data_IF_189739185268
#
_entry.id   IF_189739185268
#
_cell.length_a   1.000
_cell.length_b   1.000
_cell.length_c   1.000
_cell.angle_alpha   90.00
_cell.angle_beta   90.00
_cell.angle_gamma   90.00
#
_symmetry.space_group_name_H-M   'P 1'
#
loop_
_entity.id
_entity.type
_entity.pdbx_description
1 polymer ?
#
# COMPACT_ATOMS: atom_id res chain seq x y z
N UNK A 1 7.10 -33.72 38.17
CA UNK A 1 6.79 -33.10 36.97
C UNK A 1 5.16 -32.23 36.91
N UNK A 2 4.66 -31.24 37.39
CA UNK A 2 3.77 -30.81 37.40
C UNK A 2 3.39 -30.67 36.56
N UNK A 3 1.93 -30.64 35.67
CA UNK A 3 1.27 -30.71 34.37
C UNK A 3 1.25 -29.45 34.89
N UNK A 4 2.28 -27.95 34.41
CA UNK A 4 1.84 -26.75 34.03
C UNK A 4 0.67 -26.50 33.61
N UNK A 5 -0.43 -26.34 33.62
CA UNK A 5 -1.87 -25.95 33.44
C UNK A 5 -2.16 -25.56 32.02
N UNK A 6 -2.38 -26.15 30.94
CA UNK A 6 -1.65 -25.47 29.34
C UNK A 6 -2.36 -24.06 29.23
N UNK A 7 -1.78 -23.07 28.84
CA UNK A 7 -2.45 -22.16 29.30
C UNK A 7 -3.34 -21.36 27.61
N UNK A 8 -4.68 -21.14 28.14
CA UNK A 8 -5.21 -21.09 26.80
C UNK A 8 -5.39 -19.91 26.28
N UNK A 9 -4.94 -19.61 25.35
CA UNK A 9 -4.96 -17.96 24.53
C UNK A 9 -6.70 -17.88 24.19
N UNK A 10 -6.85 -16.72 24.55
CA UNK A 10 -8.61 -16.23 24.25
C UNK A 10 -8.62 -14.80 24.15
N UNK A 11 -9.31 -13.71 23.72
CA UNK A 11 -9.44 -13.00 23.77
C UNK A 11 -9.69 -11.97 25.42
N UNK A 12 -10.19 -12.55 26.15
CA UNK A 12 -10.16 -12.32 27.42
C UNK A 12 -8.99 -12.21 28.15
N UNK A 13 -7.84 -12.99 27.87
CA UNK A 13 -6.60 -13.34 28.42
C UNK A 13 -5.76 -11.67 28.17
N UNK A 14 -5.95 -11.48 26.27
CA UNK A 14 -5.37 -10.19 26.53
C UNK A 14 -6.07 -9.09 27.05
N UNK A 15 -7.69 -8.95 26.67
CA UNK A 15 -8.35 -8.09 27.84
C UNK A 15 -7.69 -8.03 29.33
N UNK A 16 -7.60 -9.19 29.93
CA UNK A 16 -7.21 -8.86 30.92
C UNK A 16 -5.61 -8.05 31.46
N UNK A 17 -4.34 -8.75 30.45
CA UNK A 17 -3.50 -8.75 30.48
C UNK A 17 -3.10 -7.38 30.13
N UNK A 18 -3.69 -6.58 29.26
CA UNK A 18 -4.21 -5.38 28.85
C UNK A 18 -4.14 -4.30 30.18
N UNK A 19 -5.27 -4.93 30.42
CA UNK A 19 -6.13 -3.65 31.71
C UNK A 19 -4.95 -4.14 32.79
N UNK A 20 -4.19 -5.02 33.61
CA UNK A 20 -3.61 -4.95 34.61
C UNK A 20 -2.14 -3.89 34.44
N UNK A 21 -1.57 -3.96 33.03
CA UNK A 21 -0.78 -2.97 32.48
C UNK A 21 -1.46 -1.82 32.40
N UNK A 22 -2.63 -1.17 32.23
CA UNK A 22 -3.27 0.22 32.03
C UNK A 22 -3.12 0.52 31.03
N UNK A 23 -3.35 -0.52 29.79
CA UNK A 23 -3.47 -0.43 28.60
C UNK A 23 -4.58 -0.69 27.99
N UNK A 24 -4.97 0.28 26.88
CA UNK A 24 -5.81 0.07 26.08
C UNK A 24 -5.91 0.31 24.39
N UNK A 25 -6.40 0.45 23.21
CA UNK A 25 -6.71 1.01 21.98
C UNK A 25 -6.42 2.29 22.04
N UNK A 26 -7.27 3.03 22.96
CA UNK A 26 -7.01 4.70 22.75
C UNK A 26 -5.76 5.12 23.24
N UNK A 27 -4.49 4.67 23.51
CA UNK A 27 -3.32 5.15 23.90
C UNK A 27 -2.62 4.93 22.24
N UNK A 28 -2.72 3.60 21.72
CA UNK A 28 -1.97 3.43 20.23
C UNK A 28 -3.05 4.60 19.28
N UNK A 29 -4.40 4.41 19.32
CA UNK A 29 -5.06 5.41 18.65
C UNK A 29 -4.59 6.95 18.65
N UNK A 30 -4.45 7.46 19.89
CA UNK A 30 -3.76 8.77 20.12
C UNK A 30 -1.76 8.75 19.30
N UNK A 31 -1.54 8.01 19.78
CA UNK A 31 0.17 7.89 18.89
C UNK A 31 -0.18 8.18 17.68
N UNK A 32 -1.45 7.09 17.56
CA UNK A 32 -1.33 6.53 15.49
C UNK A 32 -1.61 8.01 14.88
N UNK A 33 -2.78 8.66 15.38
CA UNK A 33 -3.22 10.05 14.98
C UNK A 33 -2.33 11.15 13.94
N UNK A 34 -0.71 11.08 14.57
CA UNK A 34 0.19 12.15 13.37
C UNK A 34 0.51 10.87 12.75
N UNK A 35 0.72 11.41 11.26
CA UNK A 35 1.61 10.54 10.39
C UNK A 35 3.29 10.17 11.22
N UNK A 36 3.87 8.80 10.44
CA UNK A 36 4.56 8.26 11.26
C UNK A 36 5.29 9.01 12.49
N UNK A 37 4.56 8.64 13.45
CA UNK A 37 4.77 9.05 14.82
C UNK A 37 5.92 8.26 15.40
N UNK A 38 7.33 8.81 15.52
CA UNK A 38 8.26 8.19 16.48
C UNK A 38 8.30 8.76 17.67
N UNK A 39 8.66 7.38 18.82
CA UNK A 39 9.02 8.12 20.14
C UNK A 39 10.79 7.72 20.11
N UNK A 40 11.39 8.57 20.22
CA UNK A 40 13.16 8.38 20.15
C UNK A 40 13.28 8.25 21.33
N UNK A 41 14.06 7.15 22.00
CA UNK A 41 14.24 6.98 23.12
C UNK A 41 15.44 7.82 23.38
N UNK A 42 15.61 8.32 24.93
CA UNK A 42 17.00 8.56 25.11
C UNK A 42 17.64 7.64 26.32
N UNK A 43 18.94 7.74 26.61
CA UNK A 43 19.83 7.37 27.05
C UNK A 43 19.01 5.91 28.63
N UNK A 44 17.87 6.58 29.47
CA UNK A 44 17.66 5.87 30.10
C UNK A 44 16.55 5.08 29.98
N UNK A 45 15.54 5.86 29.03
CA UNK A 45 14.67 4.43 27.95
C UNK A 45 14.93 3.50 26.76
N UNK A 46 16.22 3.87 27.25
CA UNK A 46 17.51 2.81 25.49
C UNK A 46 17.35 1.92 26.38
N UNK A 47 17.72 1.96 27.56
CA UNK A 47 17.94 0.65 28.71
C UNK A 47 16.71 0.03 28.55
N UNK A 48 15.28 0.72 28.82
CA UNK A 48 13.81 -0.28 28.82
C UNK A 48 13.93 -0.95 27.46
N UNK A 49 13.95 -0.14 26.24
CA UNK A 49 14.24 -0.75 25.00
C UNK A 49 15.01 -2.16 25.08
N UNK A 50 16.37 -2.23 25.42
CA UNK A 50 17.04 -2.82 24.90
C UNK A 50 16.70 -4.09 25.77
N UNK A 51 16.44 -4.04 27.31
CA UNK A 51 15.26 -5.32 28.20
C UNK A 51 14.58 -5.67 27.52
N UNK A 52 13.62 -5.22 26.52
CA UNK A 52 12.70 -5.61 26.33
C UNK A 52 12.61 -6.55 24.72
N UNK A 53 13.98 -5.69 24.26
CA UNK A 53 14.47 -6.37 22.89
C UNK A 53 14.76 -7.93 23.19
N UNK A 54 15.67 -7.61 24.42
CA UNK A 54 16.26 -9.14 24.99
C UNK A 54 14.71 -10.40 25.20
N UNK A 55 13.81 -9.62 25.46
CA UNK A 55 12.75 -10.55 26.01
C UNK A 55 11.48 -10.93 24.91
N UNK A 56 12.19 -9.97 23.98
CA UNK A 56 11.87 -10.56 22.25
C UNK A 56 12.71 -11.31 21.87
N UNK A 57 13.94 -11.64 21.92
CA UNK A 57 14.95 -12.80 22.06
C UNK A 57 14.77 -14.12 22.49
N UNK A 58 13.66 -14.16 23.20
CA UNK A 58 13.44 -15.34 23.64
C UNK A 58 12.25 -16.36 22.46
N UNK A 59 11.82 -15.53 21.58
CA UNK A 59 11.37 -15.89 20.23
C UNK A 59 12.33 -15.99 19.20
N UNK A 60 12.13 -17.18 18.37
CA UNK A 60 13.15 -17.22 16.84
C UNK A 60 12.70 -16.28 15.67
N UNK A 61 14.01 -15.50 15.30
CA UNK A 61 14.49 -14.95 14.08
C UNK A 61 13.37 -15.38 13.20
N UNK A 62 12.84 -14.52 12.36
CA UNK A 62 11.92 -14.84 11.46
C UNK A 62 12.35 -14.07 9.95
N UNK A 63 13.25 -13.42 10.01
CA UNK A 63 14.17 -12.61 8.71
C UNK A 63 15.32 -12.13 9.14
N UNK A 64 15.60 -10.54 8.20
CA UNK A 64 16.78 -9.77 8.22
C UNK A 64 16.76 -9.32 9.48
N UNK A 65 18.32 -8.59 10.40
CA UNK A 65 17.58 -7.77 11.54
C UNK A 65 17.33 -7.97 12.71
N UNK A 66 17.66 -9.24 12.74
CA UNK A 66 16.88 -9.94 14.32
C UNK A 66 15.37 -9.79 14.22
N UNK A 67 14.93 -9.05 13.39
CA UNK A 67 13.55 -9.64 12.94
C UNK A 67 12.62 -10.52 13.81
N UNK A 68 11.72 -10.15 14.43
CA UNK A 68 10.26 -10.86 15.39
C UNK A 68 9.32 -10.11 15.43
N UNK A 69 8.10 -10.72 14.62
CA UNK A 69 7.44 -10.23 14.52
C UNK A 69 5.83 -11.16 15.50
N UNK A 70 4.59 -10.68 16.39
CA UNK A 70 3.32 -11.04 16.48
C UNK A 70 2.46 -10.11 16.61
N UNK A 71 1.14 -10.74 16.53
CA UNK A 71 0.19 -10.17 16.58
C UNK A 71 -0.41 -9.93 18.59
N UNK A 72 -0.76 -8.71 18.60
CA UNK A 72 -1.12 -8.65 20.19
C UNK A 72 -2.94 -8.33 19.61
N UNK A 73 -4.24 -7.92 20.81
CA UNK A 73 -4.79 -7.57 20.74
C UNK A 73 -4.87 -6.59 21.95
N UNK A 74 -5.86 -5.66 21.64
CA UNK A 74 -6.10 -4.47 23.18
C UNK A 74 -7.35 -4.56 23.25
N UNK A 75 -8.13 -4.30 24.30
CA UNK A 75 -9.40 -3.68 24.92
C UNK A 75 -9.86 -2.46 23.99
N UNK A 76 -11.02 -2.33 23.85
CA UNK A 76 -11.48 -0.73 22.86
C UNK A 76 -11.56 0.08 24.56
N UNK A 77 -11.04 1.33 24.66
CA UNK A 77 -11.19 2.19 25.96
C UNK A 77 -12.93 2.26 26.23
N UNK A 78 -12.89 1.85 27.51
CA UNK A 78 -14.41 3.28 27.83
C UNK A 78 -14.69 3.85 27.81
N UNK A 79 -15.73 4.72 27.79
CA UNK A 79 -16.16 6.21 28.00
C UNK A 79 -15.38 6.89 28.22
N UNK A 80 -15.11 6.64 29.75
CA UNK A 80 -13.84 7.26 30.76
C UNK A 80 -12.37 7.45 30.34
N UNK A 81 -12.27 6.70 29.28
CA UNK A 81 -10.76 5.76 28.81
C UNK A 81 -10.92 6.98 27.59
N UNK A 82 -11.78 7.20 27.23
CA UNK A 82 -11.73 7.44 25.71
C UNK A 82 -11.60 9.63 25.74
N UNK A 83 -12.09 9.99 26.80
CA UNK A 83 -12.33 11.33 27.33
C UNK A 83 -12.78 11.58 28.16
N UNK A 84 -13.01 12.96 28.67
CA UNK A 84 -14.19 13.55 29.40
C UNK A 84 -15.21 14.26 28.87
N UNK A 85 -16.24 13.64 29.06
CA UNK A 85 -17.52 13.69 28.80
C UNK A 85 -18.26 14.98 28.73
N UNK A 86 -17.64 15.53 29.95
CA UNK A 86 -18.42 16.48 30.71
C UNK A 86 -17.61 17.70 30.42
N UNK A 87 -16.53 17.68 30.47
CA UNK A 87 -15.24 18.77 29.98
C UNK A 87 -15.16 18.46 28.06
N UNK A 88 -15.48 17.80 27.66
CA UNK A 88 -16.18 18.37 25.78
C UNK A 88 -17.30 18.79 25.55
N UNK A 89 -18.30 18.43 26.37
CA UNK A 89 -19.73 19.33 26.39
C UNK A 89 -19.46 20.82 26.58
N UNK A 90 -18.72 20.68 27.75
CA UNK A 90 -18.09 22.50 28.44
C UNK A 90 -17.47 22.87 27.74
N UNK A 91 -17.05 22.16 26.84
CA UNK A 91 -15.56 23.12 25.39
C UNK A 91 -16.98 22.95 24.00
N UNK A 92 -18.05 22.34 24.29
CA UNK A 92 -18.79 22.28 23.05
C UNK A 92 -18.45 21.59 21.50
N UNK A 93 -17.62 20.49 21.87
CA UNK A 93 -17.44 19.39 21.23
C UNK A 93 -18.35 18.76 20.94
N UNK A 94 -19.17 18.53 21.58
CA UNK A 94 -20.35 17.74 21.91
C UNK A 94 -21.88 18.65 22.17
N UNK A 95 -22.60 18.52 21.88
CA UNK A 95 -24.36 19.26 22.24
C UNK A 95 -24.72 18.61 23.70
N UNK A 96 -24.31 17.06 23.55
CA UNK A 96 -24.92 16.22 24.88
C UNK A 96 -24.60 14.61 25.18
N UNK A 97 -24.39 14.23 26.45
CA UNK A 97 -23.84 13.19 26.67
C UNK A 97 -24.18 11.87 25.74
N UNK A 98 -25.69 11.72 24.92
CA UNK A 98 -25.93 10.70 24.01
C UNK A 98 -25.48 11.10 22.83
N UNK A 99 -25.04 12.85 22.26
CA UNK A 99 -23.94 12.85 21.14
C UNK A 99 -22.79 11.94 21.59
N UNK A 100 -21.78 12.63 22.60
CA UNK A 100 -20.68 11.71 23.04
C UNK A 100 -20.54 10.33 23.09
N UNK A 101 -21.53 9.65 23.20
CA UNK A 101 -21.83 8.01 23.57
C UNK A 101 -22.00 7.59 22.31
N UNK A 102 -23.11 8.52 21.11
CA UNK A 102 -22.58 7.73 20.10
C UNK A 102 -21.87 7.79 19.18
N UNK A 103 -20.92 8.74 19.71
CA UNK A 103 -19.63 8.87 18.54
C UNK A 103 -18.50 8.01 18.93
N UNK A 104 -18.54 7.81 20.66
CA UNK A 104 -17.67 6.64 21.27
C UNK A 104 -17.75 5.15 20.77
N UNK A 105 -19.33 4.55 20.13
CA UNK A 105 -19.18 4.07 19.93
C UNK A 105 -19.26 3.54 18.32
N UNK A 106 -19.60 4.65 17.59
CA UNK A 106 -18.77 4.75 15.91
C UNK A 106 -17.77 4.43 16.00
N UNK A 107 -16.59 5.39 17.05
CA UNK A 107 -14.89 5.16 17.04
C UNK A 107 -14.60 3.99 17.08
N UNK A 108 -15.31 3.21 18.51
CA UNK A 108 -14.77 2.21 18.94
C UNK A 108 -15.90 0.71 18.37
N UNK A 109 -16.03 0.82 17.06
CA UNK A 109 -17.19 -0.86 17.13
C UNK A 109 -16.74 -2.03 17.38
N UNK A 110 -15.64 -2.29 18.01
CA UNK A 110 -15.07 -3.36 18.65
C UNK A 110 -14.74 -3.71 19.75
N UNK A 111 -14.91 -4.78 20.34
CA UNK A 111 -14.68 -5.06 21.65
C UNK A 111 -13.05 -4.46 21.86
N UNK A 112 -11.81 -4.89 20.96
CA UNK A 112 -10.98 -5.03 20.91
C UNK A 112 -9.97 -5.16 19.82
N UNK A 113 -8.95 -4.42 19.59
CA UNK A 113 -8.63 -4.05 18.11
C UNK A 113 -6.95 -4.62 18.38
N UNK A 114 -6.45 -5.37 16.77
CA UNK A 114 -5.55 -6.17 16.71
C UNK A 114 -4.70 -5.13 15.93
N UNK A 115 -3.52 -5.39 16.59
CA UNK A 115 -2.11 -4.71 16.26
C UNK A 115 -1.15 -5.86 16.05
N UNK A 116 -0.29 -5.72 14.80
CA UNK A 116 0.93 -6.50 14.74
C UNK A 116 1.94 -5.62 15.17
N UNK A 117 3.14 -6.46 16.18
CA UNK A 117 4.30 -5.37 16.83
C UNK A 117 5.12 -6.71 16.26
N UNK A 118 6.46 -5.28 15.58
CA UNK A 118 7.70 -5.88 14.93
C UNK A 118 8.81 -5.29 15.71
N UNK A 119 9.76 -5.87 16.68
CA UNK A 119 10.84 -5.94 17.14
C UNK A 119 12.19 -5.80 15.83
N UNK A 120 12.98 -5.11 15.65
CA UNK A 120 14.07 -5.43 14.91
C UNK A 120 15.26 -4.67 15.16
N UNK A 121 16.19 -4.59 14.83
CA UNK A 121 18.27 -4.33 15.41
C UNK A 121 18.33 -4.82 14.26
N UNK A 122 19.13 -3.17 13.81
CA UNK A 122 20.20 -3.20 12.57
C UNK A 122 21.57 -2.78 12.96
N UNK A 123 22.33 -3.27 13.44
CA UNK A 123 23.34 -3.07 13.59
C UNK A 123 23.40 -1.85 15.00
N UNK A 124 23.29 -0.85 15.31
CA UNK A 124 23.42 -0.25 16.84
C UNK A 124 21.90 0.52 16.90
N UNK A 125 20.96 0.49 15.77
CA UNK A 125 19.46 1.15 15.47
C UNK A 125 18.51 0.22 15.82
N UNK A 126 17.63 0.69 16.45
CA UNK A 126 16.85 -0.19 17.38
C UNK A 126 15.65 0.46 17.26
N UNK A 127 14.46 -1.09 16.94
CA UNK A 127 13.28 -0.27 16.57
C UNK A 127 12.09 -1.06 16.68
N UNK A 128 10.93 -0.75 17.60
CA UNK A 128 9.63 -1.39 17.73
C UNK A 128 8.70 -0.87 17.18
N UNK A 129 8.03 -1.42 16.38
CA UNK A 129 7.04 -0.91 15.31
C UNK A 129 5.56 -1.60 15.66
N UNK A 130 4.49 -0.81 15.60
CA UNK A 130 2.70 -0.71 15.66
C UNK A 130 2.20 -0.47 14.42
N UNK A 131 1.84 -1.35 14.00
CA UNK A 131 0.81 -1.31 12.75
C UNK A 131 -0.75 -1.92 12.80
N UNK A 132 -1.46 -2.07 12.05
CA UNK A 132 -2.63 -3.21 12.05
C UNK A 132 -2.94 -3.87 10.21
N UNK A 133 -1.21 -3.52 10.40
CA UNK A 133 -1.44 -3.40 8.65
C UNK A 133 -1.99 -2.73 7.77
N UNK A 134 -2.52 -2.17 7.86
CA UNK A 134 -3.18 -0.94 7.11
C UNK A 134 -2.54 0.24 7.25
N UNK A 135 -2.69 0.75 8.79
CA UNK A 135 -1.78 1.69 8.70
C UNK A 135 -1.32 1.56 9.68
N UNK A 136 0.51 2.63 9.70
CA UNK A 136 1.49 2.20 10.74
C UNK A 136 1.08 3.18 11.85
N UNK A 137 0.84 3.06 13.05
CA UNK A 137 0.52 3.78 14.22
C UNK A 137 1.99 4.42 14.63
N UNK A 138 2.74 4.20 15.33
CA UNK A 138 3.75 4.87 15.60
C UNK A 138 5.56 3.61 16.04
N UNK A 139 6.26 4.19 16.18
CA UNK A 139 7.87 3.35 16.18
C UNK A 139 8.23 3.89 16.98
N UNK A 140 8.90 3.01 18.33
CA UNK A 140 9.68 3.62 19.26
C UNK A 140 11.31 3.14 18.60
N UNK A 141 12.08 4.16 18.77
CA UNK A 141 13.58 3.68 18.20
C UNK A 141 14.73 4.40 18.59
N UNK A 142 15.72 4.25 18.50
CA UNK A 142 16.86 5.03 19.40
C UNK A 142 17.46 5.55 18.51
N UNK A 143 16.77 6.49 17.24
CA UNK A 143 17.26 7.47 16.18
C UNK A 143 15.87 7.59 15.87
N UNK A 144 15.80 9.03 15.06
CA UNK A 144 14.92 9.16 14.47
C UNK A 144 15.29 9.10 12.52
N UNK A 145 14.46 9.03 11.78
CA UNK A 145 14.20 8.57 10.24
C UNK A 145 13.95 10.31 10.30
N UNK A 146 13.24 11.18 10.45
CA UNK A 146 12.95 12.49 10.11
C UNK A 146 13.83 13.42 10.64
N UNK A 147 14.12 13.61 11.93
CA UNK A 147 15.39 14.32 12.86
C UNK A 147 16.32 13.71 12.80
N UNK A 148 17.21 14.80 12.61
CA UNK A 148 18.42 14.97 13.75
C UNK A 148 18.40 15.04 15.17
N UNK A 149 19.49 14.16 15.52
CA UNK A 149 19.34 14.22 16.94
C UNK A 149 19.78 15.29 17.95
N UNK A 150 19.75 16.52 17.57
CA UNK A 150 19.53 17.78 17.93
C UNK A 150 18.40 18.60 18.67
N UNK A 151 17.42 17.58 18.47
CA UNK A 151 16.18 18.47 19.70
C UNK A 151 15.84 17.46 20.51
N UNK A 152 15.67 17.76 21.53
CA UNK A 152 14.53 17.94 22.90
C UNK A 152 13.40 17.07 22.43
N UNK A 153 13.26 16.21 21.32
CA UNK A 153 12.17 15.17 21.30
C UNK A 153 12.01 14.04 21.82
N UNK A 154 12.31 13.70 22.95
CA UNK A 154 13.18 12.93 23.69
C UNK A 154 11.14 12.47 24.58
N UNK A 155 11.36 11.27 25.14
CA UNK A 155 9.57 10.63 25.74
C UNK A 155 9.48 11.82 26.72
N UNK A 156 8.32 12.57 26.42
CA UNK A 156 7.95 13.26 27.93
C UNK A 156 7.52 12.35 28.87
N UNK A 157 6.84 12.65 30.02
CA UNK A 157 6.58 11.98 31.35
C UNK A 157 5.12 11.16 31.00
N UNK A 158 4.53 10.98 30.14
CA UNK A 158 3.10 10.12 29.60
C UNK A 158 3.60 8.96 29.06
N UNK A 159 5.05 9.81 27.71
CA UNK A 159 5.48 8.80 26.72
C UNK A 159 5.86 7.64 27.55
N UNK A 160 7.16 8.22 28.82
CA UNK A 160 7.80 7.15 29.43
C UNK A 160 7.07 6.53 30.87
N UNK A 161 5.56 6.69 31.24
CA UNK A 161 4.85 5.79 31.83
C UNK A 161 4.36 4.71 31.28
N UNK A 162 4.03 5.30 29.70
CA UNK A 162 3.43 4.30 28.52
C UNK A 162 4.57 3.57 28.57
N UNK A 163 5.52 3.64 28.01
CA UNK A 163 6.75 2.50 27.75
C UNK A 163 7.11 1.78 28.67
N UNK A 164 7.00 2.45 30.58
CA UNK A 164 7.26 1.28 31.46
C UNK A 164 5.41 0.14 31.44
N UNK A 165 4.44 0.68 31.78
CA UNK A 165 3.25 0.05 30.71
C UNK A 165 3.37 -1.23 29.79
N UNK A 166 3.70 -0.89 28.54
CA UNK A 166 3.86 -1.27 27.50
C UNK A 166 5.06 -2.79 27.99
N UNK A 167 6.11 -2.15 28.45
CA UNK A 167 7.01 -3.20 28.29
C UNK A 167 6.27 -4.47 29.44
N UNK A 168 6.36 -3.88 30.67
CA UNK A 168 5.23 -4.32 31.64
C UNK A 168 4.62 -5.73 30.75
N UNK A 169 3.76 -5.60 30.65
CA UNK A 169 2.81 -6.20 29.28
C UNK A 169 3.18 -6.72 28.01
N UNK A 170 4.47 -6.62 27.67
CA UNK A 170 5.10 -7.52 27.04
C UNK A 170 6.00 -8.75 27.24
N UNK A 171 6.55 -8.18 28.53
CA UNK A 171 7.30 -9.39 29.55
C UNK A 171 6.30 -10.46 29.97
N UNK A 172 4.81 -10.04 30.26
CA UNK A 172 3.94 -10.87 30.71
C UNK A 172 3.61 -11.75 29.46
N UNK A 173 3.09 -11.24 28.47
CA UNK A 173 2.09 -11.47 27.31
C UNK A 173 3.84 -12.42 26.54
N UNK A 174 4.86 -12.47 26.53
CA UNK A 174 5.93 -13.19 26.04
C UNK A 174 6.51 -14.13 26.91
N UNK A 175 6.19 -14.39 28.43
CA UNK A 175 6.36 -15.59 28.69
C UNK A 175 5.13 -16.01 29.04
N UNK A 176 4.28 -15.50 28.79
CA UNK A 176 2.42 -16.77 28.27
C UNK A 176 2.57 -17.41 26.61
N UNK A 177 3.27 -16.91 25.92
CA UNK A 177 3.42 -17.14 24.75
C UNK A 177 4.60 -18.21 24.89
N UNK A 178 5.52 -18.24 25.37
CA UNK A 178 6.49 -19.40 25.74
C UNK A 178 6.22 -20.56 26.34
N UNK A 179 5.28 -20.22 27.24
CA UNK A 179 4.84 -21.57 27.77
C UNK A 179 3.87 -22.38 27.07
N UNK A 180 3.51 -21.92 25.69
CA UNK A 180 2.69 -22.91 24.51
C UNK A 180 3.23 -21.61 23.00
N UNK A 181 3.78 -21.84 23.03
CA UNK A 181 3.62 -20.98 21.11
C UNK A 181 2.42 -21.38 20.01
N UNK A 182 2.07 -22.79 20.13
CA UNK A 182 1.26 -23.31 19.24
C UNK A 182 -0.02 -23.19 19.80
N UNK A 183 -0.54 -22.96 20.96
CA UNK A 183 -1.56 -22.64 20.93
C UNK A 183 -2.09 -20.95 21.06
N UNK A 184 -0.97 -20.33 20.91
CA UNK A 184 -0.88 -18.68 20.54
C UNK A 184 -1.10 -18.62 19.16
N UNK A 185 -0.21 -19.29 17.83
CA UNK A 185 -0.43 -19.73 17.01
C UNK A 185 -1.62 -19.76 16.48
N UNK A 186 -2.47 -20.91 17.31
CA UNK A 186 -3.37 -21.23 16.39
C UNK A 186 -4.84 -20.60 16.88
N UNK A 187 -4.62 -19.07 18.19
CA UNK A 187 -5.61 -18.28 18.52
C UNK A 187 -5.39 -17.16 17.68
N UNK A 188 -4.51 -16.70 16.80
CA UNK A 188 -3.95 -15.83 15.74
C UNK A 188 -4.59 -16.38 14.71
N UNK A 189 -4.58 -17.63 14.37
CA UNK A 189 -4.98 -18.48 12.58
C UNK A 189 -6.32 -18.62 12.64
N UNK A 190 -6.64 -18.47 14.05
CA UNK A 190 -8.53 -18.45 14.10
C UNK A 190 -9.24 -17.60 14.35
N UNK A 191 -8.57 -16.13 14.68
CA UNK A 191 -8.87 -15.13 15.47
C UNK A 191 -8.62 -14.19 14.26
N UNK A 192 -7.24 -13.95 13.67
CA UNK A 192 -6.86 -12.52 13.11
C UNK A 192 -7.80 -12.17 12.06
N UNK A 193 -8.19 -10.61 12.21
CA UNK A 193 -9.48 -10.05 11.40
C UNK A 193 -8.74 -10.24 9.50
N UNK A 194 -9.58 -10.53 8.57
CA UNK A 194 -9.53 -10.90 7.53
C UNK A 194 -8.63 -9.73 6.56
N UNK A 195 -9.08 -8.30 6.96
CA UNK A 195 -8.28 -7.30 6.54
C UNK A 195 -7.13 -6.57 7.06
N UNK A 196 -6.55 -7.99 7.59
CA UNK A 196 -4.96 -7.98 8.30
C UNK A 196 -4.17 -8.79 7.57
N UNK A 197 -5.01 -9.77 6.77
CA UNK A 197 -4.29 -11.35 6.00
C UNK A 197 -4.25 -10.76 4.76
N UNK A 198 -2.85 -11.73 3.94
CA UNK A 198 -2.65 -11.35 2.66
C UNK A 198 -3.34 -13.24 2.41
N UNK A 199 -4.19 -12.72 0.86
CA UNK A 199 -4.45 -13.73 0.34
C UNK A 199 -4.41 -13.24 -0.92
N UNK A 200 -5.68 -14.15 -1.76
CA UNK A 200 -5.70 -13.90 -3.71
C UNK A 200 -7.32 -14.41 -3.80
N UNK A 201 -7.79 -14.23 -4.52
CA UNK A 201 -9.26 -14.25 -4.94
C UNK A 201 -8.97 -14.65 -6.98
N UNK A 202 -9.83 -15.30 -7.29
CA UNK A 202 -9.28 -15.80 -8.90
C UNK A 202 -9.98 -14.26 -9.49
N UNK A 203 -9.83 -13.90 -9.98
CA UNK A 203 -9.91 -12.26 -10.60
C UNK A 203 -11.55 -12.46 -11.49
N UNK A 204 -11.71 -14.08 -12.25
CA UNK A 204 -13.27 -14.38 -12.58
C UNK A 204 -14.37 -14.06 -11.41
N UNK A 205 -13.95 -14.56 -10.18
CA UNK A 205 -14.70 -14.51 -9.02
C UNK A 205 -15.24 -13.29 -8.65
N UNK A 206 -13.91 -12.29 -8.28
CA UNK A 206 -13.88 -11.47 -7.67
C UNK A 206 -14.97 -9.95 -8.53
N UNK A 207 -14.69 -10.01 -9.48
CA UNK A 207 -15.24 -9.43 -10.69
C UNK A 207 -17.03 -9.76 -10.59
N UNK A 208 -17.17 -10.70 -10.51
CA UNK A 208 -18.05 -11.70 -10.42
C UNK A 208 -19.26 -10.91 -9.01
N UNK A 209 -18.49 -10.67 -8.05
CA UNK A 209 -19.12 -10.17 -6.80
C UNK A 209 -19.03 -8.66 -6.76
N UNK A 210 -18.08 -8.05 -7.04
CA UNK A 210 -17.49 -6.70 -6.87
C UNK A 210 -17.18 -6.05 -8.20
N UNK A 211 -18.25 -5.92 -9.40
CA UNK A 211 -17.94 -5.66 -10.81
C UNK A 211 -17.45 -4.43 -10.88
N UNK A 212 -17.36 -3.60 -10.01
CA UNK A 212 -16.85 -1.97 -10.07
C UNK A 212 -15.50 -2.16 -10.49
N UNK A 213 -14.81 -2.84 -10.16
CA UNK A 213 -13.16 -3.56 -9.92
C UNK A 213 -13.05 -3.78 -11.25
N UNK A 214 -14.17 -4.30 -11.77
CA UNK A 214 -13.30 -5.19 -13.31
C UNK A 214 -12.66 -3.80 -14.20
N UNK A 215 -11.83 -4.43 -15.07
CA UNK A 215 -10.66 -3.46 -15.68
C UNK A 215 -11.75 -3.98 -16.73
N UNK A 216 -12.01 -2.75 -17.63
CA UNK A 216 -12.79 -2.74 -18.63
C UNK A 216 -11.91 -1.44 -19.90
N UNK A 217 -12.17 -1.74 -21.26
CA UNK A 217 -11.36 -1.02 -22.19
C UNK A 217 -12.26 -0.68 -23.37
N UNK A 218 -12.33 0.24 -23.83
CA UNK A 218 -13.27 0.62 -24.96
C UNK A 218 -12.76 -0.57 -26.16
N UNK A 219 -11.74 -0.69 -26.21
CA UNK A 219 -11.45 -1.60 -27.75
C UNK A 219 -11.10 -2.88 -27.06
N UNK A 220 -11.81 -3.86 -26.60
CA UNK A 220 -10.70 -5.13 -25.78
C UNK A 220 -10.30 -5.79 -27.00
N UNK A 221 -11.21 -5.84 -28.55
CA UNK A 221 -10.02 -6.76 -28.88
C UNK A 221 -9.45 -5.97 -29.72
N UNK A 222 -9.01 -5.28 -30.11
CA UNK A 222 -8.05 -4.60 -29.84
C UNK A 222 -6.79 -4.49 -28.66
N UNK A 223 -7.30 -3.98 -27.87
CA UNK A 223 -6.14 -4.36 -26.53
C UNK A 223 -5.70 -5.85 -26.48
N UNK A 224 -6.41 -6.67 -26.52
CA UNK A 224 -6.00 -8.16 -26.41
C UNK A 224 -4.79 -8.11 -27.56
N UNK A 225 -4.95 -8.04 -28.67
CA UNK A 225 -4.14 -8.16 -29.99
C UNK A 225 -3.40 -7.37 -29.85
N UNK A 226 -2.96 -6.23 -29.47
CA UNK A 226 -2.11 -5.46 -28.98
C UNK A 226 -1.04 -5.95 -27.57
N UNK A 227 -1.77 -6.57 -26.28
CA UNK A 227 -1.14 -7.42 -25.82
C UNK A 227 -0.70 -8.65 -26.23
N UNK A 228 -1.04 -9.56 -27.49
CA UNK A 228 -0.90 -10.52 -27.75
C UNK A 228 0.89 -10.51 -28.73
N UNK A 229 0.31 -9.51 -29.08
CA UNK A 229 1.59 -9.28 -30.42
C UNK A 229 2.71 -9.09 -29.44
N UNK A 230 2.31 -8.21 -28.20
CA UNK A 230 3.61 -7.91 -27.36
C UNK A 230 4.39 -9.19 -26.47
N UNK A 231 3.31 -10.09 -26.56
CA UNK A 231 4.07 -11.22 -25.77
C UNK A 231 4.45 -12.13 -27.10
N UNK A 232 4.04 -12.26 -27.87
CA UNK A 232 4.77 -12.74 -28.92
C UNK A 232 6.14 -12.17 -29.64
N UNK A 233 6.05 -11.35 -29.20
CA UNK A 233 7.39 -10.31 -30.05
C UNK A 233 7.24 -9.64 -31.41
N UNK A 234 5.85 -9.65 -31.50
CA UNK A 234 5.48 -9.10 -32.81
C UNK A 234 4.82 -7.82 -33.06
N UNK A 235 6.23 -6.75 -32.89
CA UNK A 235 6.45 -5.81 -32.81
C UNK A 235 5.92 -4.92 -33.59
N UNK A 236 5.72 -5.46 -34.75
CA UNK A 236 5.72 -4.77 -36.12
C UNK A 236 6.89 -4.38 -36.42
N UNK A 237 7.32 -3.47 -37.53
CA UNK A 237 8.49 -3.08 -38.45
C UNK A 237 9.01 -1.92 -37.21
N UNK A 238 10.54 -2.09 -36.78
CA UNK A 238 11.06 -1.23 -36.01
C UNK A 238 11.52 0.22 -37.02
N UNK A 239 11.58 1.17 -36.29
CA UNK A 239 11.97 2.20 -37.05
C UNK A 239 13.55 2.33 -36.98
N UNK A 240 13.78 2.76 -38.26
CA UNK A 240 15.40 2.90 -38.80
C UNK A 240 16.18 3.88 -37.95
N UNK A 241 15.35 4.58 -37.55
CA UNK A 241 16.16 5.80 -36.70
C UNK A 241 15.04 6.81 -35.73
N UNK A 242 14.93 6.86 -34.74
CA UNK A 242 14.20 7.64 -33.81
C UNK A 242 14.64 9.41 -33.52
N UNK A 243 14.17 10.19 -33.56
CA UNK A 243 14.09 11.35 -34.02
C UNK A 243 13.00 12.04 -32.67
N UNK A 244 13.30 13.54 -31.51
CA UNK A 244 12.29 14.21 -31.03
C UNK A 244 11.05 14.20 -31.88
N UNK A 245 11.07 14.76 -32.90
CA UNK A 245 9.95 15.03 -33.46
C UNK A 245 8.97 13.53 -33.82
N UNK A 246 9.67 12.58 -34.34
CA UNK A 246 9.19 10.93 -34.04
C UNK A 246 8.69 10.91 -32.73
N UNK A 247 9.07 11.03 -31.47
CA UNK A 247 8.71 10.14 -30.34
C UNK A 247 7.66 11.75 -30.21
N UNK A 248 7.66 12.70 -30.02
CA UNK A 248 6.60 13.45 -29.68
C UNK A 248 5.18 13.16 -30.55
N UNK A 249 5.25 12.73 -31.64
CA UNK A 249 4.26 12.26 -32.22
C UNK A 249 3.72 10.86 -31.49
N UNK A 250 4.35 10.14 -31.25
CA UNK A 250 3.82 8.89 -30.05
C UNK A 250 3.43 9.19 -29.05
N UNK A 251 3.99 10.29 -28.15
CA UNK A 251 4.01 10.82 -26.75
C UNK A 251 2.53 11.96 -27.21
N UNK A 252 2.17 12.25 -27.89
CA UNK A 252 0.86 13.21 -28.04
C UNK A 252 -0.12 11.86 -28.09
N UNK A 253 -0.18 11.14 -28.66
CA UNK A 253 -1.37 10.04 -29.05
C UNK A 253 -1.75 9.45 -28.00
N UNK A 254 -0.32 9.07 -27.11
CA UNK A 254 -0.20 8.30 -26.30
C UNK A 254 -1.22 9.56 -24.81
N UNK A 255 -0.76 10.68 -24.41
CA UNK A 255 -1.36 11.68 -23.76
C UNK A 255 -2.61 11.85 -24.17
N UNK A 256 -2.85 11.97 -25.56
CA UNK A 256 -4.18 11.97 -25.91
C UNK A 256 -5.34 10.96 -25.31
N UNK A 257 -4.87 9.75 -25.25
CA UNK A 257 -5.33 8.59 -25.08
C UNK A 257 -5.36 8.73 -23.66
N UNK A 258 -4.83 9.09 -22.26
CA UNK A 258 -4.62 9.71 -21.20
C UNK A 258 -5.69 10.11 -20.82
N UNK A 259 -5.84 11.53 -21.69
CA UNK A 259 -6.12 12.45 -21.33
C UNK A 259 -8.12 12.38 -21.52
N UNK A 260 -8.57 11.35 -22.30
CA UNK A 260 -9.60 11.05 -23.00
C UNK A 260 -10.27 9.85 -21.82
N UNK A 261 -9.37 9.20 -21.18
CA UNK A 261 -9.60 7.86 -20.38
C UNK A 261 -10.37 9.05 -18.62
N UNK A 262 -9.55 10.07 -18.56
CA UNK A 262 -9.62 10.69 -17.65
C UNK A 262 -11.14 11.62 -17.26
N UNK A 263 -11.39 12.36 -18.96
CA UNK A 263 -12.46 12.78 -19.20
C UNK A 263 -13.79 12.24 -18.66
N UNK A 264 -13.85 11.28 -18.47
CA UNK A 264 -14.71 9.97 -18.54
C UNK A 264 -15.32 10.50 -16.96
N UNK A 265 -14.22 11.03 -15.80
CA UNK A 265 -14.03 10.63 -14.57
C UNK A 265 -14.25 12.74 -14.03
N UNK A 266 -13.60 13.48 -15.07
CA UNK A 266 -13.54 14.53 -14.30
C UNK A 266 -13.26 15.72 -15.87
N UNK A 267 -14.82 15.87 -16.23
CA UNK A 267 -14.86 16.67 -17.42
C UNK A 267 -14.23 19.09 -16.78
N UNK A 268 -14.27 19.06 -15.99
CA UNK A 268 -13.25 20.16 -15.77
C UNK A 268 -11.83 19.91 -15.77
N UNK A 269 -11.39 19.60 -17.13
CA UNK A 269 -9.85 19.01 -17.16
C UNK A 269 -9.98 19.70 -18.18
N UNK A 270 -9.17 20.76 -18.34
CA UNK A 270 -8.71 22.01 -19.37
C UNK A 270 -8.13 21.23 -20.75
N UNK A 271 -9.25 20.84 -21.75
CA UNK A 271 -8.68 20.37 -23.53
C UNK A 271 -7.29 21.24 -23.96
N UNK A 272 -6.26 20.77 -23.79
CA UNK A 272 -4.82 21.73 -24.14
C UNK A 272 -5.42 21.66 -25.88
N UNK A 273 -5.45 22.74 -26.36
CA UNK A 273 -5.49 23.23 -27.89
C UNK A 273 -3.81 23.66 -27.89
N UNK A 274 -3.67 23.02 -28.90
CA UNK A 274 -2.57 24.01 -29.92
C UNK A 274 -2.44 25.27 -30.13
N UNK A 275 -1.60 26.48 -30.35
CA UNK A 275 -1.78 27.72 -30.55
C UNK A 275 -2.06 27.70 -32.43
N UNK A 276 -2.37 28.79 -32.73
CA UNK A 276 -3.45 29.16 -34.13
C UNK A 276 -1.76 28.99 -34.67
N UNK A 277 -1.73 28.60 -36.13
CA UNK A 277 -0.70 28.99 -36.93
C UNK A 277 1.08 27.81 -36.80
N UNK A 278 1.13 26.83 -36.00
CA UNK A 278 2.18 25.79 -36.29
C UNK A 278 2.03 25.26 -37.22
N UNK A 279 2.80 25.34 -38.13
CA UNK A 279 3.29 24.24 -39.16
C UNK A 279 2.99 22.95 -38.58
N UNK A 280 2.35 22.10 -40.10
CA UNK A 280 1.81 20.31 -39.53
C UNK A 280 3.03 19.75 -38.90
N UNK A 281 4.59 20.11 -39.43
CA UNK A 281 5.58 18.97 -39.09
C UNK A 281 5.86 19.29 -37.97
N UNK A 282 5.42 20.30 -37.13
CA UNK A 282 6.44 20.70 -35.62
C UNK A 282 5.10 20.40 -34.53
N UNK A 283 3.48 20.56 -34.81
CA UNK A 283 2.56 20.46 -34.29
C UNK A 283 3.19 19.21 -32.80
N UNK A 284 3.36 18.45 -33.57
CA UNK A 284 3.74 16.98 -32.27
C UNK A 284 4.63 17.95 -31.06
N UNK A 285 5.72 18.51 -31.98
CA UNK A 285 7.02 19.09 -30.89
C UNK A 285 5.79 20.13 -29.60
N UNK A 286 5.43 20.95 -30.61
CA UNK A 286 4.11 22.24 -29.98
C UNK A 286 3.82 21.63 -28.86
N UNK A 287 2.77 20.65 -28.96
CA UNK A 287 2.12 19.72 -28.60
C UNK A 287 2.90 19.09 -26.89
N UNK A 288 3.80 18.78 -26.97
CA UNK A 288 5.18 18.13 -26.07
C UNK A 288 5.48 19.56 -25.18
N UNK A 289 5.93 20.44 -25.93
CA UNK A 289 6.47 21.75 -25.19
C UNK A 289 5.39 22.44 -24.25
N UNK A 290 3.58 22.28 -24.91
CA UNK A 290 3.00 22.63 -23.97
C UNK A 290 2.63 21.91 -22.66
N UNK A 291 2.60 20.37 -23.11
CA UNK A 291 2.40 19.39 -22.24
C UNK A 291 3.38 19.77 -21.06
N UNK A 292 4.96 19.81 -20.86
CA UNK A 292 5.81 19.21 -20.65
C UNK A 292 6.27 20.75 -19.97
N UNK A 293 5.87 21.90 -20.96
CA UNK A 293 6.47 23.26 -20.06
C UNK A 293 7.79 23.26 -20.05
N UNK A 294 8.24 23.02 -21.55
CA UNK A 294 9.58 23.18 -22.35
C UNK A 294 9.32 23.47 -23.43
N UNK A 295 11.03 24.01 -24.31
CA UNK A 295 11.42 24.63 -24.97
C UNK A 295 12.40 23.52 -25.90
N UNK A 296 11.99 22.57 -26.83
CA UNK A 296 12.75 21.60 -27.18
C UNK A 296 13.34 22.34 -28.38
N UNK A 297 12.92 22.97 -29.18
CA UNK A 297 13.09 23.98 -30.40
C UNK A 297 14.77 24.44 -30.08
N UNK A 298 14.73 24.75 -29.04
CA UNK A 298 16.40 26.19 -28.50
C UNK A 298 17.28 25.21 -27.72
N UNK A 299 16.39 24.05 -28.00
CA UNK A 299 18.09 23.42 -27.11
C UNK A 299 18.44 22.24 -27.94
N UNK A 300 17.85 21.49 -29.12
CA UNK A 300 17.93 20.71 -29.85
C UNK A 300 17.82 19.80 -31.46
N UNK A 301 18.70 19.38 -31.97
CA UNK A 301 17.90 19.32 -33.29
C UNK A 301 17.41 18.21 -33.61
N UNK A 302 15.86 18.68 -33.38
CA UNK A 302 14.79 17.79 -33.61
C UNK A 302 14.66 16.57 -34.40
N UNK A 303 15.33 16.29 -35.90
CA UNK A 303 15.92 15.64 -36.19
C UNK A 303 17.33 14.73 -36.07
N UNK A 304 18.17 14.84 -34.76
CA UNK A 304 19.02 14.24 -34.75
C UNK A 304 18.41 13.00 -33.93
N UNK A 305 18.96 11.72 -33.95
CA UNK A 305 19.16 10.99 -33.21
C UNK A 305 20.48 10.73 -31.85
N UNK A 306 21.31 11.73 -31.98
CA UNK A 306 22.07 11.97 -31.42
C UNK A 306 21.27 12.87 -30.11
N UNK A 307 20.74 14.10 -30.85
CA UNK A 307 19.80 14.72 -29.16
C UNK A 307 18.71 14.17 -28.92
N UNK A 308 18.18 12.85 -29.61
CA UNK A 308 17.42 11.98 -29.09
C UNK A 308 17.76 11.30 -27.87
N UNK A 309 19.10 11.18 -28.34
CA UNK A 309 19.22 10.29 -26.71
C UNK A 309 19.79 11.23 -25.75
N UNK A 310 19.97 12.12 -25.89
CA UNK A 310 20.27 13.25 -24.61
C UNK A 310 18.86 13.69 -24.20
N UNK A 311 17.64 13.64 -25.09
CA UNK A 311 16.58 14.60 -24.84
C UNK A 311 15.92 13.58 -24.17
N UNK A 312 16.17 11.93 -24.54
CA UNK A 312 15.31 10.90 -23.96
C UNK A 312 15.99 11.02 -22.12
N UNK A 313 17.38 11.28 -22.04
CA UNK A 313 17.85 11.13 -20.49
C UNK A 313 17.43 12.09 -19.80
N UNK A 314 17.36 13.47 -20.42
CA UNK A 314 16.99 14.81 -19.96
C UNK A 314 15.72 14.95 -19.67
N UNK A 315 14.71 14.25 -20.10
CA UNK A 315 13.50 14.62 -20.28
C UNK A 315 12.44 13.30 -20.58
N UNK A 316 11.85 12.85 -19.03
CA UNK A 316 10.67 11.50 -18.52
C UNK A 316 9.89 11.69 -19.68
N UNK A 317 9.49 10.65 -20.21
CA UNK A 317 8.18 10.04 -21.08
C UNK A 317 6.75 9.92 -19.94
N UNK A 318 6.82 10.24 -18.60
CA UNK A 318 5.41 10.23 -18.15
C UNK A 318 4.46 10.86 -18.36
N UNK A 319 3.58 9.95 -18.09
CA UNK A 319 1.74 10.71 -18.35
C UNK A 319 1.49 10.63 -17.09
N UNK A 320 1.08 12.09 -16.73
CA UNK A 320 0.63 12.56 -15.14
C UNK A 320 1.23 12.41 -14.02
N UNK A 321 0.39 11.60 -13.35
CA UNK A 321 1.07 11.14 -11.83
C UNK A 321 0.55 9.67 -11.59
N UNK A 322 0.90 8.69 -12.63
CA UNK A 322 0.62 7.32 -12.71
C UNK A 322 1.81 6.54 -12.79
N UNK A 323 3.19 7.08 -13.05
CA UNK A 323 4.33 6.52 -13.12
C UNK A 323 3.84 5.74 -14.44
N UNK A 324 3.19 5.95 -15.68
CA UNK A 324 2.31 5.38 -16.80
C UNK A 324 4.26 6.34 -17.79
N UNK A 325 4.65 5.12 -18.16
CA UNK A 325 5.77 5.96 -19.38
C UNK A 325 5.43 5.66 -20.27
N UNK A 326 5.97 6.51 -21.50
CA UNK A 326 6.16 6.12 -23.11
C UNK A 326 7.68 6.51 -23.31
N UNK A 327 8.58 5.74 -23.76
CA UNK A 327 9.40 5.55 -24.16
C UNK A 327 9.59 5.38 -25.08
N UNK A 328 11.59 5.39 -25.69
CA UNK A 328 11.77 5.04 -26.93
C UNK A 328 13.40 4.25 -26.73
N UNK A 329 13.31 2.66 -27.00
CA UNK A 329 14.62 2.13 -26.94
C UNK A 329 14.65 1.22 -28.25
N UNK A 330 16.00 1.36 -28.49
CA UNK A 330 16.88 0.23 -29.23
C UNK A 330 17.29 -0.75 -28.83
N UNK A 331 17.81 -0.25 -27.27
CA UNK A 331 18.49 -1.05 -26.44
C UNK A 331 18.58 -2.57 -26.13
N UNK A 332 17.14 -3.11 -26.04
CA UNK A 332 17.04 -4.80 -25.95
C UNK A 332 16.74 -5.58 -27.80
N UNK A 333 16.74 -5.17 -28.45
CA UNK A 333 16.26 -5.43 -29.63
C UNK A 333 17.11 -4.67 -30.96
N UNK A 334 17.74 -4.70 -31.85
CA UNK A 334 17.83 -3.91 -32.96
C UNK A 334 16.82 -3.16 -34.09
N UNK A 335 16.72 -1.95 -33.74
CA UNK A 335 15.67 -0.74 -34.20
C UNK A 335 15.11 -0.53 -33.53
N UNK A 336 14.04 0.82 -33.45
CA UNK A 336 14.03 1.63 -32.46
C UNK A 336 12.62 0.92 -32.14
N UNK A 337 11.73 0.96 -31.06
CA UNK A 337 10.82 0.82 -30.42
C UNK A 337 9.90 1.90 -29.44
N UNK A 338 8.59 2.24 -29.47
CA UNK A 338 7.78 2.55 -28.39
C UNK A 338 7.29 2.05 -27.77
N UNK A 339 7.69 1.55 -25.98
CA UNK A 339 7.24 1.07 -25.15
C UNK A 339 6.60 1.65 -24.01
N UNK A 340 5.70 1.29 -23.91
CA UNK A 340 4.31 1.43 -22.78
C UNK A 340 4.62 0.71 -21.35
N UNK A 341 5.12 1.48 -20.47
CA UNK A 341 4.98 1.09 -19.07
C UNK A 341 4.52 1.49 -17.96
N UNK A 342 3.71 0.77 -17.52
CA UNK A 342 3.20 1.27 -16.62
C UNK A 342 3.19 0.37 -14.27
N UNK A 343 4.01 1.09 -14.12
CA UNK A 343 4.34 0.93 -12.38
C UNK A 343 3.17 0.74 -11.59
N UNK A 344 2.15 1.36 -11.50
CA UNK A 344 1.22 0.91 -10.72
C UNK A 344 0.43 0.14 -10.95
N UNK A 345 -0.29 -0.51 -10.20
CA UNK A 345 -1.57 -1.70 -10.24
C UNK A 345 -2.72 -1.37 -10.53
N UNK A 346 -2.94 -0.18 -9.57
CA UNK A 346 -3.77 1.02 -9.41
C UNK A 346 -4.51 1.88 -11.15
N UNK A 347 -3.48 1.42 -11.94
CA UNK A 347 -4.03 2.43 -13.19
C UNK A 347 -3.91 1.09 -14.59
N UNK A 348 -4.20 0.37 -14.03
CA UNK A 348 -3.63 -1.01 -15.48
C UNK A 348 -4.94 -0.46 -16.41
N UNK A 349 -5.99 -0.18 -16.37
CA UNK A 349 -6.95 0.49 -17.59
C UNK A 349 -6.64 0.96 -18.38
N UNK A 350 -6.07 2.44 -17.81
CA UNK A 350 -5.55 3.21 -18.60
C UNK A 350 -4.17 2.85 -19.41
N UNK A 351 -3.18 2.38 -18.73
CA UNK A 351 -2.16 2.08 -19.32
C UNK A 351 -2.45 1.16 -20.43
N UNK A 352 -3.61 -0.03 -20.69
CA UNK A 352 -4.35 -0.61 -21.58
C UNK A 352 -4.73 0.29 -22.88
N UNK A 353 -5.80 1.25 -22.36
CA UNK A 353 -6.00 2.26 -23.23
C UNK A 353 -4.89 3.06 -24.04
N UNK A 354 -3.95 3.55 -23.63
CA UNK A 354 -2.84 4.22 -23.84
C UNK A 354 -1.96 3.32 -24.87
N UNK A 355 -1.79 1.64 -24.73
CA UNK A 355 -1.10 0.84 -25.20
C UNK A 355 -1.78 0.95 -26.62
N UNK A 356 -3.22 0.22 -26.49
CA UNK A 356 -4.25 0.19 -27.57
C UNK A 356 -4.43 1.82 -28.49
N UNK A 357 -4.30 2.36 -28.14
CA UNK A 357 -4.52 3.93 -28.89
C UNK A 357 -2.91 3.98 -30.17
N UNK A 358 -1.58 3.51 -29.43
CA UNK A 358 -0.67 3.55 -29.38
C UNK A 358 -0.34 2.32 -30.76
N UNK A 359 -0.81 1.32 -30.72
CA UNK A 359 -1.18 0.20 -31.64
C UNK A 359 -1.79 0.68 -32.69
N UNK A 360 -2.81 1.10 -32.92
CA UNK A 360 -3.52 1.38 -33.53
C UNK A 360 -3.25 2.59 -34.62
N UNK A 361 -2.02 3.19 -34.04
CA UNK A 361 -1.21 4.40 -34.60
C UNK A 361 -0.17 3.82 -35.60
N UNK A 362 -0.05 2.15 -35.56
CA UNK A 362 0.86 1.47 -36.57
C UNK A 362 2.14 1.94 -35.70
N UNK A 363 2.47 1.86 -34.63
CA UNK A 363 3.72 2.19 -33.60
C UNK A 363 4.36 1.24 -33.38
N UNK A 364 5.80 0.59 -33.89
CA UNK A 364 5.96 -0.87 -33.36
C UNK A 364 6.02 -0.50 -32.07
N UNK A 365 5.19 -1.11 -31.29
CA UNK A 365 4.94 -0.95 -29.93
C UNK A 365 5.57 -2.18 -28.94
N UNK A 366 6.12 -2.22 -28.28
CA UNK A 366 6.60 -2.90 -27.03
C UNK A 366 5.74 -2.67 -25.03
N UNK A 367 5.01 -3.57 -24.81
CA UNK A 367 4.01 -3.05 -23.92
C UNK A 367 4.62 -4.10 -22.54
N UNK A 368 5.70 -3.63 -21.69
CA UNK A 368 5.93 -4.36 -20.67
C UNK A 368 4.72 -4.49 -19.82
N UNK A 369 5.04 -5.69 -18.91
CA UNK A 369 4.09 -6.69 -18.98
C UNK A 369 2.78 -7.06 -19.20
N UNK A 370 3.07 -7.49 -20.90
CA UNK A 370 1.95 -7.43 -21.35
C UNK A 370 1.51 -8.58 -21.03
N UNK A 371 2.07 -9.91 -21.14
CA UNK A 371 1.74 -11.27 -20.54
C UNK A 371 0.38 -11.09 -19.26
N UNK A 372 0.69 -10.00 -18.06
CA UNK A 372 0.18 -9.97 -17.16
C UNK A 372 -1.03 -9.30 -17.01
N UNK A 373 -1.13 -8.35 -18.16
CA UNK A 373 -2.17 -7.56 -18.41
C UNK A 373 -3.30 -8.05 -19.62
N UNK A 374 -2.79 -9.35 -20.53
CA UNK A 374 -3.31 -9.96 -20.99
C UNK A 374 -4.21 -10.77 -19.82
N UNK A 375 -3.73 -11.39 -18.54
CA UNK A 375 -4.45 -12.21 -18.15
C UNK A 375 -5.44 -11.38 -17.51
N UNK A 376 -4.78 -10.25 -17.03
CA UNK A 376 -6.27 -9.28 -16.35
C UNK A 376 -7.27 -9.56 -17.20
N UNK A 377 -7.61 -8.87 -18.68
CA UNK A 377 -8.28 -8.68 -19.62
C UNK A 377 -9.45 -10.08 -19.66
N UNK A 378 -8.54 -10.64 -20.09
CA UNK A 378 -8.76 -12.48 -19.94
C UNK A 378 -9.52 -13.17 -18.73
N UNK A 379 -9.33 -12.41 -17.39
CA UNK A 379 -9.85 -12.82 -16.06
C UNK A 379 -9.40 -13.86 -15.72
N UNK A 380 -8.25 -14.55 -16.23
CA UNK A 380 -6.91 -15.92 -15.89
C UNK A 380 -6.21 -15.78 -14.96
N UNK A 381 -6.31 -14.03 -14.28
CA UNK A 381 -5.25 -14.04 -12.88
C UNK A 381 -6.21 -14.03 -11.80
N UNK A 382 -5.48 -13.51 -10.67
CA UNK A 382 -6.34 -13.41 -9.24
C UNK A 382 -5.68 -11.62 -8.89
N UNK A 383 -6.88 -11.40 -7.92
CA UNK A 383 -6.37 -10.26 -7.33
C UNK A 383 -6.37 -10.41 -5.93
N UNK A 384 -4.83 -9.77 -6.07
CA UNK A 384 -4.05 -9.97 -4.27
C UNK A 384 -4.99 -9.28 -3.44
N UNK A 385 -5.65 -10.40 -2.47
CA UNK A 385 -6.11 -9.06 -1.28
C UNK A 385 -4.73 -8.77 -0.35
N UNK A 386 -4.52 -7.81 -0.17
CA UNK A 386 -3.37 -7.33 1.17
C UNK A 386 -4.40 -6.04 1.95
N UNK A 387 -3.52 -6.05 3.33
CA UNK A 387 -3.96 -4.82 4.30
C UNK A 387 -3.66 -3.59 3.97
N UNK A 388 -2.92 -3.69 2.49
CA UNK A 388 -2.43 -1.80 2.52
C UNK A 388 -2.40 -1.97 0.74
N UNK A 389 -2.91 -1.18 0.08
CA UNK A 389 -2.74 -1.21 -1.35
C UNK A 389 -2.31 0.52 -1.90
N UNK A 390 -1.86 1.38 -1.06
CA UNK A 390 -1.41 2.68 -1.47
C UNK A 390 -0.11 2.64 -2.02
N UNK A 391 -0.07 2.95 -3.60
CA UNK A 391 1.13 3.17 -4.05
C UNK A 391 1.76 2.13 -4.37
N UNK A 392 0.92 0.52 -4.57
CA UNK A 392 1.38 -0.84 -5.01
C UNK A 392 1.57 -0.72 -6.26
N UNK A 393 2.99 -1.25 -6.87
CA UNK A 393 3.50 -1.61 -7.88
C UNK A 393 2.93 -2.91 -8.33
N UNK A 394 3.51 -3.02 -9.89
CA UNK A 394 2.62 -4.03 -10.97
C UNK A 394 3.89 -4.79 -10.28
N UNK A 395 4.99 -4.77 -9.86
CA UNK A 395 6.24 -5.82 -9.82
C UNK A 395 6.20 -6.15 -8.82
N UNK A 396 5.19 -5.62 -7.82
CA UNK A 396 5.66 -6.34 -6.28
C UNK A 396 4.85 -7.87 -6.02
N UNK A 397 3.62 -8.41 -6.87
CA UNK A 397 3.21 -9.12 -6.84
C UNK A 397 2.76 -10.18 -8.07
N UNK A 398 2.75 -11.26 -7.93
CA UNK A 398 2.54 -12.48 -9.56
C UNK A 398 1.04 -12.11 -9.99
N UNK A 399 -0.17 -11.35 -9.03
CA UNK A 399 -1.33 -11.05 -9.29
C UNK A 399 -1.22 -9.32 -10.53
N UNK A 400 -2.59 -9.15 -10.78
CA UNK A 400 -2.37 -8.04 -11.93
C UNK A 400 -2.86 -6.71 -11.05
N UNK A 401 -3.36 -7.02 -10.01
CA UNK A 401 -4.11 -6.28 -9.13
C UNK A 401 -4.09 -6.38 -7.64
N UNK A 402 -4.17 -5.21 -7.32
CA UNK A 402 -3.88 -5.77 -5.34
C UNK A 402 -5.62 -5.19 -5.30
N UNK A 403 -6.26 -5.36 -3.71
CA UNK A 403 -7.57 -5.42 -3.15
C UNK A 403 -7.12 -5.22 -1.83
N UNK A 404 -7.92 -4.21 -1.30
CA UNK A 404 -7.75 -4.08 0.19
C UNK A 404 -9.21 -3.74 0.98
N UNK A 405 -9.70 -5.60 1.92
CA UNK A 405 -11.26 -5.17 2.29
C UNK A 405 -11.16 -4.45 3.14
N UNK A 406 -12.74 -3.89 2.82
CA UNK A 406 -12.87 -3.32 4.45
C UNK A 406 -13.10 -3.57 5.53
N UNK A 407 -13.02 -2.85 7.01
CA UNK A 407 -13.55 -3.58 7.92
C UNK A 407 -15.30 -4.39 7.94
N UNK A 408 -15.20 -5.50 8.60
CA UNK A 408 -16.45 -5.89 8.28
C UNK A 408 -17.94 -5.12 9.02
N UNK A 409 -17.47 -4.38 10.43
CA UNK A 409 -18.76 -3.24 10.70
C UNK A 409 -18.88 -2.00 9.65
N UNK A 410 -17.84 -1.44 8.45
CA UNK A 410 -17.99 -0.76 7.27
C UNK A 410 -18.84 -1.22 6.23
N UNK A 411 -19.00 -2.39 6.02
CA UNK A 411 -19.73 -3.17 5.31
C UNK A 411 -21.36 -3.41 5.62
N UNK A 412 -22.04 -2.11 4.75
CA UNK A 412 -23.05 -1.21 4.63
C UNK A 412 -24.02 -1.69 3.13
N UNK A 413 -24.79 -1.93 3.47
CA UNK A 413 -25.93 -1.68 2.15
C UNK A 413 -26.35 -0.33 1.98
N UNK A 414 -25.13 0.60 1.08
CA UNK A 414 -25.42 1.72 1.20
C UNK A 414 -25.53 2.44 0.03
N UNK A 415 -25.58 3.27 -0.90
CA UNK A 415 -25.25 3.63 -2.64
C UNK A 415 -24.27 4.65 -2.38
N UNK A 416 -23.61 4.39 -1.39
CA UNK A 416 -22.00 5.33 -1.04
C UNK A 416 -21.40 4.57 -1.10
N UNK A 417 -20.66 3.64 -2.16
CA UNK A 417 -19.38 3.46 -2.70
C UNK A 417 -18.76 2.24 -1.11
N UNK A 418 -19.66 1.41 -0.51
CA UNK A 418 -19.40 0.42 0.00
C UNK A 418 -19.48 -1.29 -0.34
N UNK A 419 -18.62 -2.07 0.17
CA UNK A 419 -18.84 -3.41 -0.19
C UNK A 419 -20.23 -3.78 0.52
N UNK A 420 -21.01 -4.47 0.16
CA UNK A 420 -22.27 -5.03 0.71
C UNK A 420 -21.63 -6.24 1.92
N UNK A 421 -22.16 -6.27 3.27
CA UNK A 421 -21.88 -7.59 3.87
C UNK A 421 -22.05 -9.06 2.88
N UNK A 422 -23.05 -9.14 2.31
CA UNK A 422 -23.02 -10.47 1.20
C UNK A 422 -21.55 -10.58 0.62
N UNK A 423 -20.94 -9.61 -0.09
CA UNK A 423 -20.04 -9.21 -1.37
C UNK A 423 -19.02 -9.99 -0.10
N UNK A 424 -18.38 -9.06 1.13
CA UNK A 424 -17.50 -8.82 1.80
C UNK A 424 -17.56 -10.83 2.01
N UNK A 425 -18.54 -11.37 2.47
CA UNK A 425 -18.32 -12.71 3.16
C UNK A 425 -17.84 -13.53 1.94
N UNK A 426 -18.69 -13.24 0.55
CA UNK A 426 -18.62 -14.13 -0.49
C UNK A 426 -16.95 -13.90 -0.82
N UNK A 427 -16.36 -12.76 -0.95
CA UNK A 427 -14.77 -12.73 -0.67
C UNK A 427 -14.13 -13.83 -0.24
N UNK A 428 -14.04 -13.80 1.20
CA UNK A 428 -13.51 -14.52 2.10
C UNK A 428 -13.76 -15.48 1.94
N UNK A 429 -14.82 -16.18 1.32
CA UNK A 429 -14.69 -17.68 1.17
C UNK A 429 -14.59 -18.17 0.33
N UNK A 430 -14.58 -17.23 -1.29
CA UNK A 430 -14.00 -17.80 -1.93
C UNK A 430 -12.20 -17.37 -2.83
N UNK A 431 -11.73 -17.17 -1.46
CA UNK A 431 -10.40 -16.44 -1.36
C UNK A 431 -9.24 -17.68 -0.97
N UNK A 432 -8.47 -17.68 -1.40
CA UNK A 432 -7.19 -18.66 -0.93
C UNK A 432 -6.52 -17.15 0.38
N UNK A 433 -6.26 -17.73 1.47
CA UNK A 433 -5.45 -17.30 2.44
C UNK A 433 -4.02 -17.71 2.53
N UNK A 434 -2.84 -16.92 2.94
CA UNK A 434 -1.69 -17.16 3.20
C UNK A 434 -1.81 -17.75 4.61
N UNK A 435 -0.66 -18.59 5.01
CA UNK A 435 -0.60 -18.51 5.71
C UNK A 435 0.10 -17.50 7.04
N UNK A 436 -0.26 -17.17 8.28
CA UNK A 436 -0.02 -16.46 9.17
C UNK A 436 1.32 -16.45 9.66
N UNK A 437 2.25 -15.48 9.64
CA UNK A 437 3.44 -15.67 10.53
C UNK A 437 3.60 -16.29 11.81
N UNK A 438 3.98 -17.29 12.20
CA UNK A 438 3.67 -18.41 13.24
C UNK A 438 5.13 -17.85 14.45
N UNK A 439 5.17 -17.85 15.25
CA UNK A 439 5.85 -17.39 16.35
C UNK A 439 6.26 -18.73 17.49
N UNK A 440 7.84 -19.12 17.18
CA UNK A 440 8.67 -19.83 17.64
C UNK A 440 9.28 -19.68 18.68
N UNK A 441 9.92 -20.59 19.95
CA UNK A 441 10.55 -20.28 20.79
C UNK A 441 12.23 -19.91 20.07
N UNK A 442 13.16 -19.55 20.63
CA UNK A 442 14.53 -19.52 19.93
C UNK A 442 15.62 -20.78 21.17
N UNK A 443 15.77 -22.17 20.21
CA UNK A 443 15.81 -22.68 20.78
C UNK A 443 17.78 -22.87 21.69
N UNK A 444 18.42 -21.72 21.32
CA UNK A 444 19.53 -21.13 21.71
C UNK A 444 19.55 -20.57 23.06
N UNK A 445 18.19 -20.44 23.39
CA UNK A 445 18.15 -19.02 24.60
C UNK A 445 17.72 -20.09 26.10
N UNK A 446 17.60 -21.31 25.67
CA UNK A 446 17.04 -21.95 26.91
C UNK A 446 18.60 -22.92 27.26
#
# INVERSE_FOLDING_TARGET
MERHKKTIFTRHLFIDLAKECGLNAAIFEQLGSGRDTEIVVDNDTLKMLVKLQEQFAQLEEMGDNEYRGFYIELPRPTQEEWGDCEASIADGEYESTEEYLRDWELSNPRETVWYHVSSARYRENRTIQFTDRKHSYFTIANYSRYINRVGNNFPNEWQRDFLAKLTLYFHKLIDTIIQDPEEFNDYVANHLPYQQRDGKIARKEFNRIEPRFKIEVEDETTAIKALEDSVCKNFGRPLDTMTIRSYCKYYRIAHEAYGRYFERFDTTRKIRTLPNEVPLELQDVAYYNMVKFCDLQDKYALDSETDFNKFASDHYGELGLLRLNILASDFDSPGWRIIVSNSYSAYVDVAVEVATALYKSGAPLEIHDAAKLLRILKEKDHVKLIPYTFHDYMGHHEEGTVYQLPWEYECMDSEENVLSLKQYHDIISLAEWDEIEKVNIDKNGI
#
